data_IF_926314879904
#
_entry.id   IF_926314879904
#
_cell.length_a   1.000
_cell.length_b   1.000
_cell.length_c   1.000
_cell.angle_alpha   90.00
_cell.angle_beta   90.00
_cell.angle_gamma   90.00
#
_symmetry.space_group_name_H-M   'P 1'
#
loop_
_entity.id
_entity.type
_entity.pdbx_description
1 polymer ?
#
# COMPACT_ATOMS: atom_id res chain seq x y z
N UNK A 1 -10.75 1.32 18.74
CA UNK A 1 -10.27 1.66 17.81
C UNK A 1 -10.24 0.42 16.82
N UNK A 2 -10.20 0.16 16.02
CA UNK A 2 -10.10 -0.78 14.46
C UNK A 2 -8.47 -0.73 14.35
N UNK A 3 -8.38 -2.39 14.27
CA UNK A 3 -6.99 -2.13 13.60
C UNK A 3 -6.59 -2.94 12.26
N UNK A 4 -6.31 -2.49 11.34
CA UNK A 4 -6.25 -2.56 9.87
C UNK A 4 -5.13 -3.09 9.83
N UNK A 5 -4.70 -3.76 8.55
CA UNK A 5 -3.11 -4.18 7.74
C UNK A 5 -3.38 -4.15 6.37
N UNK A 6 -2.58 -2.73 6.28
CA UNK A 6 -2.70 -2.70 4.18
C UNK A 6 -1.45 -3.46 3.78
N UNK A 7 -1.60 -4.03 2.77
CA UNK A 7 -0.52 -4.75 2.09
C UNK A 7 -0.48 -4.12 0.66
N UNK A 8 0.33 -3.48 0.27
CA UNK A 8 0.44 -3.01 -1.29
C UNK A 8 1.65 -2.83 -1.75
N UNK A 9 1.63 -3.41 -3.01
CA UNK A 9 2.73 -3.56 -3.88
C UNK A 9 3.26 -2.44 -5.11
N UNK A 10 4.39 -2.11 -5.51
CA UNK A 10 4.94 -0.81 -5.70
C UNK A 10 5.29 -1.41 -7.25
N UNK A 11 5.06 -0.63 -8.11
CA UNK A 11 6.09 -1.36 -9.29
C UNK A 11 7.31 -0.94 -9.50
N UNK A 12 8.21 -2.33 -9.59
CA UNK A 12 9.25 -2.11 -9.66
C UNK A 12 10.74 -1.54 -10.95
N UNK A 13 9.94 -0.73 -11.41
CA UNK A 13 10.49 0.23 -12.47
C UNK A 13 10.75 1.39 -11.61
N UNK A 14 10.21 1.70 -10.49
CA UNK A 14 10.67 2.89 -10.23
C UNK A 14 12.40 3.00 -9.60
N UNK A 15 13.02 3.80 -9.10
CA UNK A 15 13.86 4.01 -7.93
C UNK A 15 13.81 3.72 -7.38
N UNK A 16 14.76 3.54 -6.20
CA UNK A 16 14.50 3.12 -4.57
C UNK A 16 14.38 4.41 -3.90
N UNK A 17 14.64 5.38 -4.42
CA UNK A 17 14.17 6.61 -3.85
C UNK A 17 12.46 6.86 -4.25
N UNK A 18 12.35 6.95 -5.40
CA UNK A 18 10.39 6.93 -5.37
C UNK A 18 10.03 6.26 -4.99
N UNK A 19 10.24 4.80 -4.71
CA UNK A 19 9.24 3.35 -3.82
C UNK A 19 9.32 4.28 -2.48
N UNK A 20 10.58 4.51 -1.78
CA UNK A 20 10.39 5.40 -0.40
C UNK A 20 9.23 6.57 -0.15
N UNK A 21 9.14 6.93 -1.50
CA UNK A 21 8.76 8.37 -1.36
C UNK A 21 7.22 7.85 -1.92
N UNK A 22 6.97 7.36 -2.77
CA UNK A 22 5.26 6.36 -2.87
C UNK A 22 4.81 5.56 -1.68
N UNK A 23 5.92 5.11 -0.72
CA UNK A 23 5.28 4.25 0.21
C UNK A 23 4.85 5.60 1.85
N UNK A 24 5.91 6.99 1.83
CA UNK A 24 5.96 7.45 2.56
C UNK A 24 5.19 8.38 2.20
N UNK A 25 4.39 8.73 1.23
CA UNK A 25 2.78 9.95 0.47
C UNK A 25 1.79 8.81 1.11
N UNK A 26 1.85 7.31 0.90
CA UNK A 26 0.68 6.82 1.79
C UNK A 26 0.62 6.83 3.37
N UNK A 27 1.75 6.81 3.55
CA UNK A 27 1.70 7.33 4.99
C UNK A 27 1.10 8.13 5.64
N UNK A 28 1.39 9.26 4.49
CA UNK A 28 0.89 10.84 5.41
C UNK A 28 -0.64 10.97 4.80
N UNK A 29 -1.18 10.14 3.91
CA UNK A 29 -2.59 10.05 3.69
C UNK A 29 -3.36 9.50 4.60
N UNK A 30 -2.85 8.34 5.12
CA UNK A 30 -3.63 7.56 6.44
C UNK A 30 -3.93 8.41 7.78
N UNK A 31 -2.50 9.26 8.05
CA UNK A 31 -2.18 9.95 9.04
C UNK A 31 -3.35 10.93 9.25
N UNK A 32 -2.77 11.99 8.07
CA UNK A 32 -4.09 13.21 7.72
C UNK A 32 -5.58 12.46 7.96
N UNK A 33 -5.20 11.70 7.59
CA UNK A 33 -7.30 11.31 7.34
C UNK A 33 -7.36 10.14 9.12
N UNK A 34 -6.96 10.80 10.23
CA UNK A 34 -7.00 10.14 11.20
C UNK A 34 -6.31 8.37 11.41
N UNK A 35 -5.53 8.18 10.95
CA UNK A 35 -5.24 6.87 10.95
C UNK A 35 -3.91 7.35 11.98
N UNK A 36 -3.52 6.01 12.87
CA UNK A 36 -2.34 6.22 13.59
C UNK A 36 -1.65 4.65 13.25
N UNK A 37 -0.65 4.90 12.69
CA UNK A 37 0.50 3.97 12.03
C UNK A 37 0.63 3.46 12.98
N UNK A 38 0.94 2.00 13.21
CA UNK A 38 1.69 1.18 14.78
C UNK A 38 2.86 0.73 13.92
N UNK A 39 2.87 0.19 12.83
CA UNK A 39 4.21 -1.07 12.30
C UNK A 39 4.26 -0.38 10.49
N UNK A 40 5.48 -0.78 9.77
CA UNK A 40 5.34 -0.57 8.32
C UNK A 40 6.46 -1.21 8.18
N UNK A 41 6.33 -2.40 7.78
CA UNK A 41 7.12 -3.33 7.01
C UNK A 41 7.51 -3.48 5.45
N UNK A 42 8.78 -3.16 5.39
CA UNK A 42 9.37 -3.32 3.76
C UNK A 42 10.13 -4.59 3.41
N UNK A 43 9.17 -5.14 2.32
CA UNK A 43 9.36 -6.35 2.17
C UNK A 43 10.45 -6.97 1.43
N UNK A 44 10.75 -5.67 0.56
CA UNK A 44 11.65 -5.70 -0.52
C UNK A 44 10.73 -6.06 -1.82
N UNK A 45 11.85 -6.32 -2.84
CA UNK A 45 11.33 -6.50 -4.22
C UNK A 45 11.12 -7.81 -4.07
N UNK A 46 10.03 -8.64 -4.81
CA UNK A 46 9.40 -10.49 -4.87
C UNK A 46 9.40 -10.82 -6.04
N UNK A 47 9.50 -11.44 -6.57
CA UNK A 47 8.68 -11.85 -7.83
C UNK A 47 6.98 -13.03 -7.48
N UNK A 48 6.23 -11.95 -8.04
CA UNK A 48 4.93 -12.47 -7.78
C UNK A 48 4.49 -13.81 -8.36
N UNK A 49 3.58 -14.01 -7.35
CA UNK A 49 3.37 -15.85 -8.05
C UNK A 49 2.44 -15.36 -9.68
N UNK A 50 1.56 -14.66 -10.04
CA UNK A 50 1.31 -14.46 -11.18
C UNK A 50 1.77 -13.27 -11.85
N UNK A 51 1.87 -12.92 -13.10
CA UNK A 51 1.88 -11.62 -13.26
C UNK A 51 0.60 -11.09 -13.72
N UNK A 52 1.09 -9.55 -13.27
CA UNK A 52 -0.33 -8.41 -12.76
C UNK A 52 -0.42 -7.51 -13.82
N UNK A 53 -1.23 -7.17 -15.02
CA UNK A 53 -1.32 -6.15 -15.47
C UNK A 53 -2.22 -4.97 -15.30
N UNK A 54 -1.30 -3.99 -15.58
CA UNK A 54 -1.80 -2.97 -15.13
C UNK A 54 -1.64 -1.61 -16.37
N UNK A 55 -2.74 -1.80 -17.26
CA UNK A 55 -2.98 -0.95 -18.60
C UNK A 55 -2.10 -1.65 -19.38
N UNK A 56 -1.38 -0.99 -20.29
CA UNK A 56 -0.27 -2.08 -21.28
C UNK A 56 1.03 -2.29 -20.41
N UNK A 57 1.16 -2.24 -19.45
CA UNK A 57 1.91 -3.20 -18.44
C UNK A 57 2.02 -4.49 -17.89
N UNK A 58 2.85 -5.08 -17.89
CA UNK A 58 2.68 -6.45 -17.03
C UNK A 58 3.69 -6.63 -16.26
N UNK A 59 3.73 -6.77 -14.71
CA UNK A 59 4.87 -6.92 -13.87
C UNK A 59 4.86 -8.33 -13.29
N UNK A 60 5.68 -8.55 -13.32
CA UNK A 60 6.42 -9.73 -12.76
C UNK A 60 7.12 -10.25 -11.11
N UNK A 61 6.95 -8.85 -11.14
CA UNK A 61 7.78 -8.53 -9.79
C UNK A 61 7.29 -7.42 -9.03
N UNK A 62 7.89 -6.65 -7.77
CA UNK A 62 7.32 -5.88 -7.13
C UNK A 62 7.67 -5.66 -5.50
N UNK A 63 8.21 -4.31 -5.39
CA UNK A 63 8.16 -3.98 -4.11
C UNK A 63 7.16 -3.66 -3.00
N UNK A 64 6.77 -5.17 -1.49
CA UNK A 64 5.76 -5.46 -1.11
C UNK A 64 6.31 -4.41 0.30
N UNK A 65 5.13 -3.97 0.99
CA UNK A 65 4.93 -2.98 2.07
C UNK A 65 3.65 -3.97 2.42
N UNK A 66 3.74 -3.47 4.03
CA UNK A 66 2.62 -3.93 4.69
C UNK A 66 2.85 -3.23 5.99
N UNK A 67 1.59 -2.15 6.37
CA UNK A 67 1.43 -1.10 7.28
C UNK A 67 0.31 -1.55 7.93
N UNK A 68 0.72 -1.59 9.51
CA UNK A 68 -0.31 -1.90 10.26
C UNK A 68 -0.64 -0.52 11.17
N UNK A 69 -2.07 0.01 11.52
CA UNK A 69 -2.48 0.96 11.83
C UNK A 69 -3.73 0.71 12.30
N UNK A 70 -4.10 1.27 13.27
CA UNK A 70 -5.13 1.91 14.23
C UNK A 70 -6.50 2.87 13.88
N UNK A 71 -7.40 3.05 13.37
CA UNK A 71 -8.15 4.01 12.73
C UNK A 71 -9.81 3.77 13.54
N UNK A 72 -10.43 5.25 13.84
CA UNK A 72 -11.42 5.39 14.63
C UNK A 72 -12.81 4.79 13.57
N UNK A 73 -12.26 4.74 12.50
CA UNK A 73 -13.44 4.82 11.66
C UNK A 73 -12.65 3.96 10.21
N UNK A 74 -13.38 3.94 8.75
CA UNK A 74 -13.00 3.65 7.79
C UNK A 74 -12.63 4.96 7.31
N UNK A 75 -12.51 5.97 7.43
CA UNK A 75 -11.97 7.27 6.43
C UNK A 75 -11.11 6.77 6.06
N UNK A 76 -9.68 6.87 6.47
CA UNK A 76 -8.28 6.73 6.04
C UNK A 76 -8.13 5.79 5.39
N UNK A 77 -8.92 4.25 5.34
CA UNK A 77 -8.53 3.24 4.67
C UNK A 77 -9.50 3.42 3.13
N UNK A 78 -10.89 4.27 3.12
CA UNK A 78 -10.95 4.79 1.90
C UNK A 78 -10.76 5.47 1.23
N UNK A 79 -9.87 6.28 1.79
CA UNK A 79 -9.19 7.45 0.89
C UNK A 79 -7.99 6.91 0.40
N UNK A 80 -6.95 5.71 1.15
CA UNK A 80 -5.94 5.21 0.39
C UNK A 80 -6.75 4.06 -0.71
N UNK A 81 -7.74 3.44 -0.54
CA UNK A 81 -8.32 2.47 -1.50
C UNK A 81 -8.54 3.62 -2.84
N UNK A 82 -9.01 4.75 -2.77
CA UNK A 82 -9.23 5.33 -3.76
C UNK A 82 -7.80 6.35 -4.52
N UNK A 83 -6.77 6.46 -3.68
CA UNK A 83 -5.52 6.95 -4.03
C UNK A 83 -4.70 5.82 -4.80
N UNK A 84 -4.74 4.46 -4.45
CA UNK A 84 -4.32 3.56 -5.13
C UNK A 84 -4.88 2.90 -6.16
N UNK A 85 -6.10 3.10 -5.97
CA UNK A 85 -7.00 2.61 -7.57
C UNK A 85 -6.35 3.62 -8.69
N UNK A 86 -6.22 5.27 -7.77
CA UNK A 86 -6.03 6.18 -9.31
C UNK A 86 -4.41 5.86 -9.22
N UNK A 87 -3.86 5.67 -8.49
CA UNK A 87 -1.95 5.83 -9.08
C UNK A 87 -1.35 4.37 -10.03
N UNK A 88 -0.46 5.05 -10.51
CA UNK A 88 0.08 4.39 -11.53
C UNK A 88 1.10 3.10 -11.05
N UNK A 89 1.82 3.90 -9.28
CA UNK A 89 3.10 2.97 -9.27
C UNK A 89 2.35 1.91 -8.00
N UNK A 90 1.07 1.66 -8.03
CA UNK A 90 0.52 0.65 -6.89
C UNK A 90 0.26 -0.32 -8.12
N UNK A 91 0.63 -1.06 -7.89
CA UNK A 91 0.16 -2.68 -9.08
C UNK A 91 -1.16 -3.30 -8.31
N UNK A 92 -0.87 -3.49 -6.62
CA UNK A 92 -1.89 -4.10 -6.18
C UNK A 92 -2.22 -3.81 -4.97
N UNK A 93 -3.37 -3.55 -3.97
CA UNK A 93 -3.35 -3.85 -2.94
C UNK A 93 -4.13 -4.36 -2.27
N UNK A 94 -3.99 -4.71 -0.62
CA UNK A 94 -5.18 -5.71 -0.23
C UNK A 94 -5.51 -4.52 1.10
N UNK A 95 -6.63 -4.83 1.73
CA UNK A 95 -7.02 -4.16 3.18
C UNK A 95 -7.61 -5.16 3.70
N UNK A 96 -7.06 -5.34 5.08
CA UNK A 96 -7.59 -6.60 5.79
C UNK A 96 -7.89 -5.81 7.34
N UNK A 97 -8.87 -6.36 7.91
CA UNK A 97 -9.56 -4.97 9.20
C UNK A 97 -9.39 -6.81 9.99
N UNK A 98 -8.29 -6.24 11.09
CA UNK A 98 -8.09 -7.17 11.95
C UNK A 98 -9.07 -7.81 13.37
N UNK A 99 -10.14 -7.10 13.49
CA UNK A 99 -11.06 -6.87 14.19
C UNK A 99 -11.67 -8.46 14.33
N UNK A 100 -11.47 -8.87 15.74
CA UNK A 100 -12.42 -10.08 15.48
C UNK A 100 -13.49 -10.39 16.40
#
# INVERSE_FOLDING_TARGET
MRNYEIMFIVRPTLGEDEIKKVASNFQKTLETNGAKITNVDAWGQKTLAYEIKVGNNTYKSGYYFVVTLEAGDDKAIKEFDRLALISNDIIRHIVINKEY
#
